data_IF_836853785841
#
_entry.id   IF_836853785841
#
_cell.length_a   1.000
_cell.length_b   1.000
_cell.length_c   1.000
_cell.angle_alpha   90.00
_cell.angle_beta   90.00
_cell.angle_gamma   90.00
#
_symmetry.space_group_name_H-M   'P 1'
#
loop_
_entity.id
_entity.type
_entity.pdbx_description
1 polymer ?
#
# COMPACT_ATOMS: atom_id res chain seq x y z
N UNK A 1 -30.53 -12.01 -44.11
CA UNK A 1 -30.78 -10.89 -42.81
C UNK A 1 -30.25 -11.33 -41.24
N UNK A 2 -29.13 -11.99 -41.36
CA UNK A 2 -28.72 -13.66 -40.72
C UNK A 2 -27.36 -13.61 -40.47
N UNK A 3 -26.64 -12.51 -40.03
CA UNK A 3 -25.31 -12.71 -39.78
C UNK A 3 -24.79 -11.42 -38.49
N UNK A 4 -25.72 -11.04 -38.01
CA UNK A 4 -25.47 -9.81 -36.92
C UNK A 4 -25.71 -10.69 -35.45
N UNK A 5 -26.37 -11.77 -35.68
CA UNK A 5 -26.72 -13.18 -34.03
C UNK A 5 -25.49 -13.92 -33.62
N UNK A 6 -24.51 -14.31 -34.21
CA UNK A 6 -23.81 -14.93 -33.00
C UNK A 6 -22.95 -14.08 -31.58
N UNK A 7 -23.70 -13.44 -31.57
CA UNK A 7 -23.41 -13.03 -30.26
C UNK A 7 -23.86 -13.63 -28.70
N UNK A 8 -22.22 -13.58 -28.19
CA UNK A 8 -22.61 -13.43 -26.76
C UNK A 8 -22.61 -14.87 -26.10
N UNK A 9 -21.44 -16.24 -26.13
CA UNK A 9 -21.59 -16.91 -25.58
C UNK A 9 -20.28 -17.28 -25.44
N UNK A 10 -19.34 -16.59 -24.74
CA UNK A 10 -18.04 -17.25 -24.04
C UNK A 10 -17.96 -15.48 -23.08
N UNK A 11 -18.76 -15.25 -22.37
CA UNK A 11 -19.05 -14.55 -21.06
C UNK A 11 -18.27 -14.08 -20.15
N UNK A 12 -16.83 -15.27 -19.93
CA UNK A 12 -15.61 -14.99 -19.07
C UNK A 12 -14.30 -14.83 -20.46
N UNK A 13 -13.95 -14.08 -20.54
CA UNK A 13 -12.57 -14.70 -21.49
C UNK A 13 -11.30 -14.62 -20.12
N UNK A 14 -10.70 -15.71 -20.62
CA UNK A 14 -9.53 -15.63 -19.75
C UNK A 14 -8.36 -14.26 -19.53
N UNK A 15 -8.82 -13.41 -20.42
CA UNK A 15 -8.08 -12.21 -20.18
C UNK A 15 -8.89 -11.30 -19.15
N UNK A 16 -10.02 -11.22 -18.65
CA UNK A 16 -10.93 -10.60 -18.27
C UNK A 16 -10.43 -11.41 -16.52
N UNK A 17 -10.56 -12.45 -16.24
CA UNK A 17 -9.99 -13.38 -14.98
C UNK A 17 -8.73 -13.08 -14.80
N UNK A 18 -7.67 -13.20 -15.46
CA UNK A 18 -6.25 -12.46 -15.67
C UNK A 18 -6.60 -11.58 -15.03
N UNK A 19 -7.20 -10.16 -15.74
CA UNK A 19 -6.79 -8.65 -15.15
C UNK A 19 -8.00 -8.76 -14.10
N UNK A 20 -8.70 -9.10 -13.60
CA UNK A 20 -9.44 -9.36 -11.87
C UNK A 20 -8.40 -9.83 -11.20
N UNK A 21 -7.80 -10.73 -11.11
CA UNK A 21 -6.79 -11.70 -10.33
C UNK A 21 -5.26 -10.82 -10.09
N UNK A 22 -5.13 -9.75 -11.63
CA UNK A 22 -4.28 -9.28 -11.99
C UNK A 22 -4.17 -8.01 -10.69
N UNK A 23 -5.75 -7.17 -10.92
CA UNK A 23 -6.10 -6.39 -10.27
C UNK A 23 -5.92 -6.60 -8.57
N UNK A 24 -6.64 -7.59 -8.35
CA UNK A 24 -6.81 -7.68 -6.98
C UNK A 24 -5.34 -7.76 -6.24
N UNK A 25 -4.28 -8.72 -6.94
CA UNK A 25 -3.13 -9.21 -6.64
C UNK A 25 -2.22 -7.81 -6.43
N UNK A 26 -2.47 -6.66 -7.24
CA UNK A 26 -2.19 -5.35 -7.05
C UNK A 26 -2.27 -5.10 -5.52
N UNK A 27 -3.46 -4.71 -5.71
CA UNK A 27 -4.67 -4.07 -4.67
C UNK A 27 -3.57 -4.54 -3.25
N UNK A 28 -3.60 -5.91 -3.15
CA UNK A 28 -3.18 -6.44 -1.84
C UNK A 28 -1.83 -6.47 -1.95
N UNK A 29 -0.97 -6.50 -2.75
CA UNK A 29 0.34 -6.19 -3.00
C UNK A 29 0.75 -4.42 -2.33
N UNK A 30 -0.36 -3.89 -2.64
CA UNK A 30 0.05 -2.72 -2.02
C UNK A 30 -0.31 -2.38 -1.05
N UNK A 31 -1.49 -2.97 -0.15
CA UNK A 31 -1.69 -2.81 1.35
C UNK A 31 -0.18 -3.70 1.93
N UNK A 32 0.21 -4.65 1.38
CA UNK A 32 1.14 -4.89 2.63
C UNK A 32 2.93 -3.66 2.24
N UNK A 33 2.82 -3.53 0.55
CA UNK A 33 3.75 -2.46 0.64
C UNK A 33 3.52 -1.21 1.74
N UNK A 34 2.17 -0.74 1.69
CA UNK A 34 1.54 0.09 2.43
C UNK A 34 2.42 0.08 4.02
N UNK A 35 1.99 -1.05 4.72
CA UNK A 35 2.20 -1.51 5.70
C UNK A 35 3.49 -1.29 6.35
N UNK A 36 4.70 -1.99 5.00
CA UNK A 36 5.93 -1.93 5.33
C UNK A 36 6.45 -0.66 5.45
N UNK A 37 6.00 0.17 4.26
CA UNK A 37 6.12 1.81 4.29
C UNK A 37 6.10 2.62 5.48
N UNK A 38 4.47 2.53 6.12
CA UNK A 38 4.65 3.18 7.16
C UNK A 38 5.68 2.33 8.42
N UNK A 39 5.50 1.10 8.08
CA UNK A 39 6.81 0.57 9.30
C UNK A 39 7.85 1.26 9.36
N UNK A 40 8.53 1.17 7.62
CA UNK A 40 10.13 2.30 7.60
C UNK A 40 10.10 3.29 7.76
N UNK A 41 8.48 4.29 7.68
CA UNK A 41 8.93 5.46 8.52
C UNK A 41 9.30 5.44 9.69
N UNK A 42 8.27 4.87 10.43
CA UNK A 42 8.34 4.82 12.06
C UNK A 42 9.55 4.77 12.12
N UNK A 43 10.07 3.63 12.03
CA UNK A 43 11.27 3.30 12.34
C UNK A 43 12.47 4.33 12.07
N UNK A 44 12.60 5.37 10.76
CA UNK A 44 13.71 5.85 10.50
C UNK A 44 12.98 7.20 11.39
N UNK A 45 11.65 7.53 11.73
CA UNK A 45 12.05 8.83 12.39
C UNK A 45 12.14 8.67 14.31
N UNK A 46 12.23 7.08 14.29
CA UNK A 46 12.41 6.73 15.83
C UNK A 46 14.40 6.44 16.12
N UNK A 47 14.73 7.15 15.16
CA UNK A 47 16.75 6.69 15.76
C UNK A 47 17.10 7.91 15.12
N UNK A 48 17.45 8.64 16.72
CA UNK A 48 17.69 10.38 16.90
C UNK A 48 19.26 10.60 16.64
N UNK A 49 19.95 9.57 16.09
CA UNK A 49 21.08 9.33 16.06
C UNK A 49 21.46 9.70 14.77
N UNK A 50 20.63 9.57 13.97
CA UNK A 50 20.71 9.56 12.63
C UNK A 50 20.72 11.02 11.42
N UNK A 51 21.54 10.93 10.94
CA UNK A 51 22.15 12.20 10.28
C UNK A 51 21.05 12.94 9.43
N UNK A 52 20.10 13.58 9.90
CA UNK A 52 19.35 14.56 9.23
C UNK A 52 19.10 14.50 7.56
N UNK A 53 20.69 14.41 6.90
CA UNK A 53 20.65 14.57 5.48
C UNK A 53 19.94 13.53 4.89
N UNK A 54 20.44 12.27 5.66
CA UNK A 54 20.69 10.88 5.08
C UNK A 54 19.35 10.74 4.95
N UNK A 55 18.56 11.05 6.11
CA UNK A 55 16.89 10.54 6.09
C UNK A 55 15.81 11.41 5.13
N UNK A 56 16.17 12.61 4.82
CA UNK A 56 15.51 13.33 3.94
C UNK A 56 15.84 13.09 2.44
N UNK A 57 17.15 12.38 2.08
CA UNK A 57 17.51 12.08 1.12
C UNK A 57 16.46 10.82 0.65
N UNK A 58 16.85 9.96 2.02
CA UNK A 58 15.80 8.76 1.65
C UNK A 58 14.45 8.76 1.05
N UNK A 59 13.89 9.52 2.14
CA UNK A 59 12.17 10.08 1.95
C UNK A 59 11.92 10.77 0.96
N UNK A 60 12.80 11.69 0.30
CA UNK A 60 12.64 12.28 -0.71
C UNK A 60 12.43 11.11 -1.87
N UNK A 61 13.13 10.34 -2.21
CA UNK A 61 13.43 9.05 -3.49
C UNK A 61 12.34 8.52 -2.73
N UNK A 62 11.71 7.99 -1.71
CA UNK A 62 10.99 7.10 -1.54
C UNK A 62 9.32 7.52 -1.60
N UNK A 63 9.41 9.05 -1.59
CA UNK A 63 8.00 10.31 -2.18
C UNK A 63 8.28 9.83 -3.34
N UNK A 64 9.14 10.05 -4.03
CA UNK A 64 8.98 9.99 -5.30
C UNK A 64 9.26 9.03 -5.87
N UNK A 65 9.10 7.63 -5.65
CA UNK A 65 9.24 6.64 -6.11
C UNK A 65 7.51 6.13 -5.78
N UNK A 66 6.67 6.40 -4.72
CA UNK A 66 5.66 6.63 -4.14
C UNK A 66 4.71 7.22 -5.38
N UNK A 67 5.25 8.43 -6.17
CA UNK A 67 4.16 9.30 -6.56
C UNK A 67 4.47 8.76 -8.34
N UNK A 68 5.66 8.08 -8.75
CA UNK A 68 5.66 7.26 -10.14
C UNK A 68 5.10 6.05 -10.07
N UNK A 69 4.77 5.15 -8.74
CA UNK A 69 3.75 4.34 -8.23
C UNK A 69 2.62 4.70 -8.30
N UNK A 70 2.38 5.98 -8.34
CA UNK A 70 0.94 6.31 -8.11
C UNK A 70 0.57 6.49 -9.74
N UNK A 71 1.55 6.66 -10.46
CA UNK A 71 0.82 6.94 -12.25
C UNK A 71 0.77 6.12 -12.64
N UNK A 72 1.59 4.45 -12.46
CA UNK A 72 1.21 3.84 -13.10
C UNK A 72 0.40 2.78 -12.28
N UNK A 73 -0.26 2.83 -11.20
CA UNK A 73 -1.32 2.01 -10.62
C UNK A 73 -2.64 2.64 -10.66
N UNK A 74 -3.35 1.74 -10.75
CA UNK A 74 -5.02 2.11 -10.91
C UNK A 74 -5.72 2.71 -9.89
N UNK A 75 -6.48 3.34 -9.97
CA UNK A 75 -6.57 4.26 -8.36
C UNK A 75 -7.77 3.33 -7.13
N UNK A 76 -8.26 2.11 -7.53
CA UNK A 76 -7.84 1.22 -6.21
C UNK A 76 -6.85 0.86 -5.64
N UNK A 77 -6.16 0.21 -6.46
CA UNK A 77 -4.75 0.01 -5.82
C UNK A 77 -3.88 0.97 -4.87
N UNK A 78 -3.75 2.30 -5.69
CA UNK A 78 -3.46 3.54 -4.67
C UNK A 78 -4.15 3.70 -3.38
N UNK A 79 -5.58 2.98 -3.13
CA UNK A 79 -6.19 3.10 -2.11
C UNK A 79 -6.01 2.17 -0.86
N UNK A 80 -5.61 1.35 -1.57
CA UNK A 80 -4.55 -0.19 -0.78
C UNK A 80 -3.50 0.17 -0.60
N UNK A 81 -2.74 0.88 -1.05
CA UNK A 81 -1.63 1.52 -0.48
C UNK A 81 -1.68 2.20 0.84
N UNK A 82 -2.92 3.19 0.47
CA UNK A 82 -3.03 4.26 1.33
C UNK A 82 -3.34 3.39 2.98
N UNK A 83 -5.05 2.67 2.78
CA UNK A 83 -5.04 1.75 3.95
C UNK A 83 -3.83 1.18 4.59
N UNK A 84 -3.37 0.34 3.86
CA UNK A 84 -1.75 -0.43 4.47
C UNK A 84 -1.18 0.76 4.95
N UNK A 85 -1.13 1.74 4.44
CA UNK A 85 -0.05 2.83 5.50
C UNK A 85 -0.67 3.50 6.85
N UNK A 86 -2.13 4.01 6.61
CA UNK A 86 -2.70 4.30 7.70
C UNK A 86 -2.87 3.36 8.92
N UNK A 87 -3.10 1.94 7.94
CA UNK A 87 -3.26 1.13 9.40
C UNK A 87 -2.30 0.45 10.27
N UNK A 88 -0.80 0.66 9.65
CA UNK A 88 0.44 0.77 10.20
C UNK A 88 0.51 2.09 11.09
N UNK A 89 0.33 3.19 10.96
CA UNK A 89 0.37 4.04 11.59
C UNK A 89 -0.61 4.31 13.00
N UNK A 90 -2.16 3.54 12.60
CA UNK A 90 -3.08 3.41 13.66
C UNK A 90 -2.50 2.59 14.36
N UNK A 91 -2.51 1.26 13.73
CA UNK A 91 -1.89 -0.03 14.61
C UNK A 91 -0.45 0.22 15.91
N UNK A 92 0.33 0.77 15.24
CA UNK A 92 0.96 1.83 16.08
C UNK A 92 0.79 2.35 17.05
N UNK A 93 0.47 3.41 16.60
CA UNK A 93 -0.12 4.76 17.49
C UNK A 93 -1.04 4.06 18.97
N UNK A 94 -1.68 3.31 18.51
CA UNK A 94 -2.57 2.86 19.30
C UNK A 94 -1.98 1.44 20.43
N UNK A 95 -1.51 0.42 19.91
CA UNK A 95 -0.65 -0.38 20.65
C UNK A 95 0.81 -0.52 21.24
N UNK A 96 1.15 0.86 20.98
CA UNK A 96 2.20 1.11 22.03
C UNK A 96 1.86 2.60 23.03
N UNK A 97 0.68 3.07 22.82
CA UNK A 97 0.70 3.49 23.89
C UNK A 97 -0.03 2.79 25.19
N UNK A 98 -0.66 1.87 24.95
CA UNK A 98 -0.97 0.81 25.82
C UNK A 98 0.12 0.11 26.62
N UNK A 99 1.61 -0.41 25.15
CA UNK A 99 2.47 -0.83 26.27
C UNK A 99 3.06 0.06 27.05
N UNK A 100 3.46 1.27 26.50
CA UNK A 100 4.33 2.05 27.65
C UNK A 100 3.15 2.36 28.97
N UNK A 101 1.63 2.73 29.18
CA UNK A 101 0.88 2.72 29.73
C UNK A 101 0.81 1.92 31.07
N UNK A 102 0.83 0.30 30.49
CA UNK A 102 0.98 -0.87 31.39
C UNK A 102 2.26 -0.91 31.98
N UNK A 103 3.45 0.08 31.82
CA UNK A 103 4.69 -0.28 32.33
C UNK A 103 4.71 0.49 33.61
N UNK A 104 3.98 1.53 33.59
CA UNK A 104 4.67 2.56 34.70
C UNK A 104 3.33 2.67 36.04
N UNK A 105 2.49 1.69 35.85
CA UNK A 105 1.57 1.09 36.89
C UNK A 105 2.15 0.15 37.23
N UNK A 106 3.31 -0.73 37.32
CA UNK A 106 3.75 -1.78 38.04
C UNK A 106 4.95 -1.18 39.12
#
# INVERSE_FOLDING_TARGET
MDNILEKGEKMFNLREILALLGAFGQVIGLIVFGVAAGWFTLYAFRQPERHWGLQSVVFGVFFLFVALLARFSSPGAFGGFLLGAAGAFLYWGIFKKEASESEEEE
#
